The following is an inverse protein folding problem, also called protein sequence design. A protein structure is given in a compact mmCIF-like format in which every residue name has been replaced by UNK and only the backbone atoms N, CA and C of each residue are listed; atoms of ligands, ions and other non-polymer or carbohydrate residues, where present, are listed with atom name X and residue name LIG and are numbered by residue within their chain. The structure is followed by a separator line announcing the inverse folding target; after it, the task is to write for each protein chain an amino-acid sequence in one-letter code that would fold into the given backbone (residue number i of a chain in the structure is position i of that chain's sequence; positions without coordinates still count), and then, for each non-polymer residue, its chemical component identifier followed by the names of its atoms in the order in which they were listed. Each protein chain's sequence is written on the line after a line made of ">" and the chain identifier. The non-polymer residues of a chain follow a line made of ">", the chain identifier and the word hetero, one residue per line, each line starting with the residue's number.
data_IF_787909913755
#
_entry.id   IF_787909913755
#
_cell.length_a   1.000
_cell.length_b   1.000
_cell.length_c   1.000
_cell.angle_alpha   90.00
_cell.angle_beta   90.00
_cell.angle_gamma   90.00
#
_symmetry.space_group_name_H-M   'P 1'
#
loop_
_entity.id
_entity.type
_entity.pdbx_description
1 polymer ?
#
# COMPACT_ATOMS: atom_id res chain seq x y z
N UNK A 1 46.89 -26.09 -42.03
CA UNK A 1 45.90 -24.71 -42.10
C UNK A 1 44.87 -25.00 -41.56
N UNK A 2 44.78 -24.23 -40.42
CA UNK A 2 44.13 -24.95 -39.45
C UNK A 2 42.95 -23.38 -39.45
N UNK A 3 41.82 -23.75 -39.94
CA UNK A 3 40.10 -22.74 -39.67
C UNK A 3 39.86 -22.21 -38.52
N UNK A 4 39.88 -21.42 -37.94
CA UNK A 4 39.33 -20.81 -36.33
C UNK A 4 38.27 -20.08 -36.83
N UNK A 5 37.44 -20.50 -36.05
CA UNK A 5 35.60 -20.47 -36.15
C UNK A 5 35.40 -19.18 -35.36
N UNK A 6 35.13 -18.18 -35.56
CA UNK A 6 34.89 -17.14 -34.30
C UNK A 6 33.41 -17.44 -33.84
N UNK A 7 33.51 -18.16 -32.25
CA UNK A 7 32.65 -18.05 -31.21
C UNK A 7 31.49 -16.80 -31.60
N UNK A 8 30.33 -16.87 -31.91
CA UNK A 8 29.64 -15.24 -31.59
C UNK A 8 28.73 -15.70 -30.79
N UNK A 9 29.43 -15.01 -29.34
CA UNK A 9 28.37 -14.90 -27.81
C UNK A 9 27.12 -14.56 -28.51
N UNK A 10 26.42 -14.80 -28.67
CA UNK A 10 24.84 -13.62 -28.44
C UNK A 10 24.76 -13.73 -27.25
N UNK A 11 25.00 -12.26 -26.68
CA UNK A 11 24.63 -11.54 -25.55
C UNK A 11 22.62 -11.63 -25.31
N UNK A 12 22.40 -11.97 -24.55
CA UNK A 12 20.77 -12.39 -24.45
C UNK A 12 20.74 -10.96 -23.77
N UNK A 13 20.77 -10.00 -23.92
CA UNK A 13 20.06 -8.68 -23.48
C UNK A 13 18.58 -9.21 -22.58
N UNK A 14 18.76 -9.46 -21.37
CA UNK A 14 16.84 -9.52 -21.20
C UNK A 14 16.77 -7.93 -20.37
N UNK A 15 16.38 -7.23 -21.09
CA UNK A 15 15.55 -6.27 -21.32
C UNK A 15 14.14 -6.57 -20.00
N UNK A 16 14.55 -5.88 -18.92
CA UNK A 16 13.94 -5.69 -17.81
C UNK A 16 13.05 -4.71 -18.68
N UNK A 17 11.67 -5.17 -18.78
CA UNK A 17 10.75 -4.26 -19.04
C UNK A 17 10.18 -3.59 -18.22
N UNK A 18 10.48 -2.06 -17.85
CA UNK A 18 10.17 -1.58 -16.30
C UNK A 18 8.78 -1.05 -16.85
N UNK A 19 7.73 -0.89 -15.93
CA UNK A 19 6.16 -0.98 -16.04
C UNK A 19 6.21 0.44 -16.76
N UNK A 20 5.97 0.53 -18.19
CA UNK A 20 5.98 1.66 -18.62
C UNK A 20 5.03 2.66 -18.51
N UNK A 21 4.05 1.70 -18.13
CA UNK A 21 2.56 2.81 -17.62
C UNK A 21 2.74 2.91 -16.63
N UNK A 22 2.12 3.59 -15.77
CA UNK A 22 2.15 3.90 -14.45
C UNK A 22 0.87 3.28 -13.95
N UNK A 23 1.29 2.45 -12.86
CA UNK A 23 -0.25 1.40 -11.62
C UNK A 23 -0.94 2.15 -10.85
N UNK A 24 -2.32 1.96 -11.06
CA UNK A 24 -3.59 2.58 -10.10
C UNK A 24 -3.93 2.02 -9.45
N UNK A 25 -4.59 1.36 -8.56
CA UNK A 25 -5.60 0.55 -7.80
C UNK A 25 -6.23 0.84 -6.95
N UNK A 26 -7.80 1.48 -7.04
CA UNK A 26 -8.37 1.80 -6.79
C UNK A 26 -9.31 1.29 -5.94
N UNK A 27 -9.88 1.58 -4.54
CA UNK A 27 -10.59 0.94 -3.64
C UNK A 27 -11.43 1.50 -3.05
N UNK A 28 -12.18 0.33 -2.52
CA UNK A 28 -13.51 1.37 -2.06
C UNK A 28 -13.29 0.70 -0.30
N UNK A 29 -14.82 0.87 0.29
CA UNK A 29 -14.82 0.73 1.75
C UNK A 29 -14.39 -0.63 2.04
N UNK A 30 -13.64 -0.17 3.15
CA UNK A 30 -12.84 -1.31 4.19
C UNK A 30 -13.50 -1.48 5.47
N UNK A 31 -13.54 -3.19 5.77
CA UNK A 31 -14.00 -3.96 6.76
C UNK A 31 -12.90 -4.24 7.54
N UNK A 32 -13.15 -5.11 8.63
CA UNK A 32 -11.64 -5.27 9.54
C UNK A 32 -11.50 -5.03 10.71
N UNK A 33 -10.55 -5.79 11.12
CA UNK A 33 -10.54 -5.49 13.07
C UNK A 33 -9.27 -4.37 13.48
N UNK A 34 -9.76 -4.12 14.58
CA UNK A 34 -8.71 -3.14 15.25
C UNK A 34 -8.64 -3.17 16.42
N UNK A 35 -7.36 -3.43 17.31
CA UNK A 35 -7.02 -3.71 18.58
C UNK A 35 -6.50 -2.38 19.26
N UNK A 36 -7.42 -1.52 19.83
CA UNK A 36 -7.08 -0.51 20.72
C UNK A 36 -6.47 -0.74 22.25
N UNK A 37 -5.31 0.11 22.02
CA UNK A 37 -4.31 -0.34 23.62
C UNK A 37 -5.03 0.90 24.35
N UNK A 38 -5.09 0.40 26.07
CA UNK A 38 -5.79 0.68 27.01
C UNK A 38 -4.49 2.26 26.96
N UNK A 39 -4.94 3.25 27.25
CA UNK A 39 -4.17 4.85 27.08
C UNK A 39 -4.93 5.80 26.88
N UNK A 40 -4.63 7.18 26.75
CA UNK A 40 -5.41 7.98 25.72
C UNK A 40 -6.61 8.60 26.23
N UNK A 41 -7.20 8.55 24.83
CA UNK A 41 -8.85 8.28 25.20
C UNK A 41 -9.66 6.78 25.27
N UNK A 42 -9.14 5.75 25.27
CA UNK A 42 -9.40 4.47 25.44
C UNK A 42 -9.16 3.85 26.65
N UNK A 43 -10.18 4.17 27.39
CA UNK A 43 -10.34 3.03 28.87
C UNK A 43 -10.89 1.77 28.58
N UNK A 44 -9.58 0.91 29.66
CA UNK A 44 -9.20 -0.20 30.06
C UNK A 44 -11.09 -1.44 29.37
N UNK A 45 -11.94 -0.40 29.73
CA UNK A 45 -13.11 -1.10 29.45
C UNK A 45 -13.47 -1.12 27.72
N UNK A 46 -12.64 -0.48 27.23
CA UNK A 46 -12.94 -0.20 25.23
C UNK A 46 -11.68 -0.79 24.66
N UNK A 47 -10.70 -1.23 25.41
CA UNK A 47 -9.19 -1.84 25.17
C UNK A 47 -9.87 -2.91 24.32
N UNK A 48 -8.87 -3.71 23.60
CA UNK A 48 -8.93 -4.75 23.07
C UNK A 48 -9.74 -4.64 21.40
N UNK A 49 -9.84 -5.90 20.81
CA UNK A 49 -10.17 -6.43 19.75
C UNK A 49 -11.72 -5.64 19.43
N UNK A 50 -12.03 -5.09 18.17
CA UNK A 50 -13.18 -4.75 17.86
C UNK A 50 -13.46 -4.60 16.41
N UNK A 51 -14.73 -5.21 15.90
CA UNK A 51 -14.78 -4.58 14.20
C UNK A 51 -14.74 -3.18 14.12
N UNK A 52 -14.32 -3.09 13.22
CA UNK A 52 -13.83 -1.19 12.38
C UNK A 52 -14.09 -1.88 11.25
N UNK A 53 -14.26 -0.40 10.85
CA UNK A 53 -14.99 -0.39 9.23
C UNK A 53 -14.88 1.12 8.45
N UNK A 54 -14.46 1.37 7.07
CA UNK A 54 -14.42 2.72 6.53
C UNK A 54 -15.65 2.98 5.78
N UNK A 55 -16.17 2.61 6.24
CA UNK A 55 -17.65 2.72 5.11
C UNK A 55 -17.85 3.32 3.94
N UNK A 56 -17.21 5.13 4.04
CA UNK A 56 -17.49 5.75 3.18
C UNK A 56 -15.87 6.35 2.47
N UNK A 57 -14.73 5.98 3.20
CA UNK A 57 -13.91 5.84 2.37
C UNK A 57 -12.72 5.47 1.36
N UNK A 58 -12.89 5.98 0.15
CA UNK A 58 -11.95 5.29 -1.21
C UNK A 58 -10.92 5.81 -1.17
N UNK A 59 -9.53 4.50 -1.77
CA UNK A 59 -8.37 5.48 -1.71
C UNK A 59 -7.62 4.45 -2.63
N UNK A 60 -6.40 5.38 -3.45
CA UNK A 60 -5.76 4.68 -4.61
C UNK A 60 -4.50 4.55 -4.27
N UNK A 61 -3.77 3.36 -4.49
CA UNK A 61 -2.26 3.00 -4.74
C UNK A 61 -2.22 3.20 -5.94
N UNK A 62 -0.92 4.03 -5.76
CA UNK A 62 -0.70 4.80 -7.40
C UNK A 62 1.04 4.22 -7.60
N UNK A 63 2.21 4.10 -8.34
CA UNK A 63 3.05 3.89 -8.54
C UNK A 63 3.31 4.84 -10.79
N UNK A 64 3.75 5.77 -10.68
CA UNK A 64 4.09 6.61 -11.66
C UNK A 64 5.36 6.12 -12.71
N UNK A 65 4.91 6.09 -14.05
CA UNK A 65 6.53 5.63 -14.77
C UNK A 65 7.89 5.89 -14.29
N UNK A 66 7.67 6.80 -13.14
CA UNK A 66 9.21 7.03 -12.49
C UNK A 66 9.29 5.92 -11.32
N UNK A 67 8.71 4.84 -11.10
CA UNK A 67 8.68 4.36 -9.65
C UNK A 67 8.28 5.07 -8.39
N UNK A 68 8.05 6.64 -8.42
CA UNK A 68 7.64 6.69 -7.37
C UNK A 68 5.61 6.51 -6.85
N UNK A 69 5.66 5.95 -5.67
CA UNK A 69 5.05 5.43 -4.97
C UNK A 69 3.30 6.92 -4.34
N UNK A 70 2.66 6.52 -4.52
CA UNK A 70 1.97 7.35 -3.55
C UNK A 70 0.53 6.61 -3.20
N UNK A 71 -0.14 6.94 -2.09
CA UNK A 71 -1.56 6.63 -1.61
C UNK A 71 -1.95 8.02 -1.49
N UNK A 72 -3.47 7.95 -2.25
CA UNK A 72 -4.15 8.66 -2.53
C UNK A 72 -5.85 8.30 -1.58
N UNK A 73 -6.09 9.38 -0.44
CA UNK A 73 -7.44 8.97 -0.08
C UNK A 73 -8.35 9.67 -0.06
N UNK A 74 -9.42 9.41 -0.14
CA UNK A 74 -10.88 10.05 -1.18
C UNK A 74 -11.79 10.13 0.36
N UNK A 75 -11.76 11.64 1.21
CA UNK A 75 -12.83 11.54 2.30
C UNK A 75 -14.52 11.36 1.86
N UNK A 76 -15.03 11.85 2.89
CA UNK A 76 -16.56 12.14 2.44
C UNK A 76 -17.04 13.05 1.89
N UNK A 77 -16.17 14.09 1.83
CA UNK A 77 -16.59 15.11 1.30
C UNK A 77 -16.33 15.64 -0.18
N UNK A 78 -15.61 14.48 -0.83
CA UNK A 78 -14.59 14.14 -1.59
C UNK A 78 -13.35 14.73 -2.22
N UNK A 79 -12.63 15.05 -0.86
CA UNK A 79 -11.50 15.55 -0.78
C UNK A 79 -10.29 14.71 -0.86
N UNK A 80 -8.89 14.80 -1.73
CA UNK A 80 -8.33 13.96 -2.22
C UNK A 80 -7.04 14.61 -1.52
N UNK A 81 -6.54 13.28 -0.81
CA UNK A 81 -5.71 13.89 0.65
C UNK A 81 -4.25 13.13 -0.20
N UNK A 82 -2.97 13.26 -0.67
CA UNK A 82 -1.80 12.23 -0.91
C UNK A 82 -1.38 12.18 0.34
N UNK A 83 -0.88 10.83 0.38
CA UNK A 83 -0.27 10.68 1.27
C UNK A 83 1.83 11.60 1.83
N UNK A 84 1.82 11.71 0.56
CA UNK A 84 3.35 12.46 0.19
C UNK A 84 3.15 13.79 0.82
N UNK A 85 1.60 14.38 -0.03
CA UNK A 85 1.96 15.91 0.66
C UNK A 85 1.86 16.50 2.33
N UNK A 86 0.81 15.05 2.45
CA UNK A 86 0.54 15.05 4.34
C UNK A 86 2.22 14.57 4.92
N UNK A 87 3.50 14.55 4.15
CA UNK A 87 4.73 14.04 5.03
C UNK A 87 5.01 12.61 5.05
N UNK A 88 3.74 12.17 4.90
CA UNK A 88 4.67 10.15 4.52
C UNK A 88 5.40 9.90 3.72
N UNK A 89 6.25 9.58 3.90
CA UNK A 89 7.12 8.55 3.02
C UNK A 89 5.84 7.37 2.21
N UNK A 90 6.07 7.78 1.18
CA UNK A 90 5.37 6.02 0.62
C UNK A 90 6.24 5.83 -0.42
N UNK A 91 6.64 4.50 -0.39
CA UNK A 91 7.29 3.06 -1.34
C UNK A 91 6.40 2.18 -1.66
N UNK A 92 6.54 1.67 -2.89
CA UNK A 92 6.37 -0.20 -3.52
C UNK A 92 7.73 -0.68 -2.86
N UNK A 93 7.50 -1.61 -2.24
CA UNK A 93 8.29 -2.62 -1.21
C UNK A 93 8.70 -3.53 -2.58
N UNK A 94 7.68 -4.70 -3.02
CA UNK A 94 7.78 -5.13 -4.03
C UNK A 94 6.58 -5.15 -5.22
N UNK A 95 6.64 -5.67 -6.06
CA UNK A 95 6.23 -5.60 -7.26
C UNK A 95 6.18 -7.17 -8.05
N UNK A 96 4.90 -7.79 -8.29
CA UNK A 96 4.95 -9.26 -9.32
C UNK A 96 3.93 -9.33 -9.96
N UNK A 97 3.52 -10.63 -10.76
CA UNK A 97 2.80 -11.03 -11.38
C UNK A 97 1.25 -11.35 -10.31
N UNK A 98 1.52 -11.99 -9.05
CA UNK A 98 0.25 -11.79 -8.13
C UNK A 98 -0.13 -10.93 -7.36
N UNK A 99 0.62 -9.72 -6.97
CA UNK A 99 0.53 -8.09 -6.52
C UNK A 99 1.91 -7.39 -6.38
N UNK A 100 1.29 -6.33 -5.62
CA UNK A 100 1.97 -5.65 -5.45
C UNK A 100 1.83 -4.91 -3.81
N UNK A 101 3.04 -4.32 -2.98
CA UNK A 101 2.81 -4.05 -1.86
C UNK A 101 3.36 -2.69 -1.81
N UNK A 102 2.82 -1.90 -0.84
CA UNK A 102 3.15 -0.52 -0.31
C UNK A 102 3.28 -0.17 1.17
N UNK A 103 4.74 0.48 1.32
CA UNK A 103 4.50 1.32 2.62
C UNK A 103 4.52 2.59 2.85
N UNK A 104 3.71 2.74 3.84
CA UNK A 104 3.72 4.51 3.92
C UNK A 104 4.47 4.54 5.50
N UNK A 105 5.53 5.55 5.48
CA UNK A 105 5.57 5.89 6.77
C UNK A 105 5.62 7.44 7.74
N UNK A 106 4.55 7.77 8.55
CA UNK A 106 4.50 9.60 8.76
C UNK A 106 5.35 9.78 9.84
N UNK A 107 5.46 10.84 10.29
CA UNK A 107 6.05 11.83 11.00
C UNK A 107 5.33 11.31 12.71
N UNK A 108 4.70 11.37 12.56
CA UNK A 108 4.44 10.91 13.79
C UNK A 108 4.43 9.14 14.43
N UNK A 109 5.23 8.39 13.95
CA UNK A 109 5.00 6.99 13.93
C UNK A 109 4.06 6.10 13.32
N UNK A 110 2.94 6.78 12.81
CA UNK A 110 2.04 5.67 12.13
C UNK A 110 2.99 5.31 11.05
N UNK A 111 2.18 3.67 10.52
CA UNK A 111 3.15 2.83 9.89
C UNK A 111 2.07 2.10 9.05
N UNK A 112 1.79 2.37 7.85
CA UNK A 112 0.56 1.86 6.63
C UNK A 112 1.35 0.72 6.00
N UNK A 113 1.04 -0.25 5.73
CA UNK A 113 0.85 -1.64 5.06
C UNK A 113 -0.14 -1.81 3.55
N UNK A 114 0.41 -1.57 2.43
CA UNK A 114 -1.23 -2.35 1.63
C UNK A 114 -0.56 -3.38 1.03
N UNK A 115 -1.63 -4.72 0.75
CA UNK A 115 -0.95 -5.90 0.09
C UNK A 115 -2.07 -6.11 -1.15
N UNK A 116 -1.82 -5.27 -2.34
CA UNK A 116 -2.98 -5.81 -3.45
C UNK A 116 -2.24 -6.95 -3.64
N UNK A 117 -3.70 -7.79 -3.98
CA UNK A 117 -3.77 -9.01 -4.96
C UNK A 117 -4.29 -9.41 -6.14
N UNK A 118 -3.68 -9.33 -7.01
CA UNK A 118 -4.39 -9.42 -8.63
C UNK A 118 -5.69 -10.77 -8.63
N UNK A 119 -4.80 -11.86 -8.32
CA UNK A 119 -6.47 -12.67 -8.37
C UNK A 119 -7.74 -12.55 -7.56
N UNK A 120 -7.63 -11.85 -6.95
CA UNK A 120 -8.71 -11.32 -6.03
C UNK A 120 -9.29 -10.10 -6.43
N UNK A 121 -8.87 -9.21 -6.81
CA UNK A 121 -8.48 -7.48 -6.84
C UNK A 121 -9.26 -6.87 -5.42
N UNK A 122 -8.19 -7.04 -4.56
CA UNK A 122 -8.42 -6.78 -3.65
C UNK A 122 -6.76 -6.38 -2.87
N UNK A 123 -7.34 -5.63 -1.71
CA UNK A 123 -6.24 -4.96 -1.14
C UNK A 123 -6.50 -5.42 0.63
N UNK A 124 -5.38 -6.09 1.33
CA UNK A 124 -5.18 -6.19 2.86
C UNK A 124 -4.53 -4.65 3.13
N UNK A 125 -4.97 -4.19 4.49
CA UNK A 125 -3.93 -3.20 4.85
C UNK A 125 -3.77 -3.28 6.48
N UNK A 126 -2.84 -3.18 6.39
CA UNK A 126 -2.31 -2.88 8.53
C UNK A 126 -2.21 -1.50 8.31
N UNK A 127 -2.93 -0.72 9.41
CA UNK A 127 -2.01 0.36 10.07
C UNK A 127 -1.96 0.33 11.59
N UNK A 128 -0.65 0.72 11.38
CA UNK A 128 -0.24 0.75 13.12
C UNK A 128 0.10 2.38 13.36
N UNK A 129 -0.86 2.90 14.89
CA UNK A 129 -0.56 4.12 15.42
C UNK A 129 -0.49 3.96 16.56
N UNK A 130 1.13 3.34 17.13
CA UNK A 130 1.11 2.96 18.38
C UNK A 130 1.81 4.39 18.70
N UNK A 131 2.79 5.29 17.71
CA UNK A 131 3.13 6.11 18.26
C UNK A 131 1.99 7.12 18.65
N UNK A 132 0.75 7.42 18.28
CA UNK A 132 -0.02 8.00 19.00
C UNK A 132 -0.62 8.68 20.09
N UNK A 133 0.00 9.49 20.60
CA UNK A 133 -0.45 9.27 22.20
C UNK A 133 -1.67 9.35 22.66
N UNK A 134 -2.69 9.49 21.77
CA UNK A 134 -4.57 9.81 22.35
C UNK A 134 -4.99 8.19 21.80
N UNK A 135 -4.63 7.91 20.47
CA UNK A 135 -5.52 6.63 20.36
C UNK A 135 -4.48 5.82 19.51
N UNK A 136 -3.43 4.75 20.24
CA UNK A 136 -2.74 3.76 19.96
C UNK A 136 -3.68 2.75 19.56
N UNK A 137 -3.73 2.13 18.18
CA UNK A 137 -4.10 1.17 17.98
C UNK A 137 -3.25 0.19 16.74
N UNK A 138 -3.66 -0.76 16.36
CA UNK A 138 -3.53 -1.73 15.03
C UNK A 138 -4.69 -2.04 14.51
N UNK A 139 -4.73 -1.85 12.91
CA UNK A 139 -6.31 -2.25 12.25
C UNK A 139 -5.58 -2.88 10.96
N UNK A 140 -6.58 -3.74 10.87
CA UNK A 140 -5.93 -4.76 9.82
C UNK A 140 -7.36 -5.12 8.40
N UNK A 141 -7.52 -4.12 7.82
CA UNK A 141 -8.59 -4.54 6.89
C UNK A 141 -8.46 -4.87 5.53
N UNK A 142 -9.81 -5.03 4.93
CA UNK A 142 -9.74 -5.67 3.74
C UNK A 142 -10.66 -4.73 2.62
N UNK A 143 -10.21 -4.51 1.68
CA UNK A 143 -11.40 -3.57 0.48
C UNK A 143 -11.42 -4.04 -0.54
N UNK A 144 -12.48 -4.12 -1.39
CA UNK A 144 -12.69 -4.76 -3.58
C UNK A 144 -12.43 -3.25 -3.49
N UNK A 145 -11.02 -3.72 -4.99
CA UNK A 145 -10.72 -2.84 -5.50
C UNK A 145 -10.79 -2.93 -7.29
N UNK A 146 -10.19 -2.44 -7.91
CA UNK A 146 -10.30 -2.27 -9.41
C UNK A 146 -8.57 -1.61 -9.31
N UNK A 147 -8.03 -2.01 -10.47
CA UNK A 147 -6.69 -1.91 -11.11
C UNK A 147 -7.04 -1.06 -12.47
N UNK A 148 -6.04 -0.33 -13.08
CA UNK A 148 -6.31 0.38 -13.92
C UNK A 148 -5.03 1.10 -15.02
#
# INVERSE_FOLDING_TARGET
>A
MTKYLPLLVLGLLLSLSGLSNGLTVSCGASKGYSYYFEGGLVQKKDSGFTEDSISNGKFSLTVNDKNEADILTIDATGTIKSATSQGGNVMLLSAGDGGFNWLAVYGDGTLEVYSYSVSSNSVASYRNTVGNPNLAKNSLFVSDCSAF
#
